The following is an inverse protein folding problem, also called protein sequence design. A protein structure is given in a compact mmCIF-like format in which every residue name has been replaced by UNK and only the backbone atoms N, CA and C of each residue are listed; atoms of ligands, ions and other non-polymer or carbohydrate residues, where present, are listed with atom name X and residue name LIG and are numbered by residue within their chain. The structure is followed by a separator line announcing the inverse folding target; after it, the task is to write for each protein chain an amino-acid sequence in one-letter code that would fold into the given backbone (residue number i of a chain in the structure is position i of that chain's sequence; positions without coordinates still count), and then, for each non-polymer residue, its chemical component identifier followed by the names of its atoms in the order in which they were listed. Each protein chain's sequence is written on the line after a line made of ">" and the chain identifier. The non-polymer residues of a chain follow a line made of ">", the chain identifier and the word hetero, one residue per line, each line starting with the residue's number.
data_IF_162204787157
#
_entry.id   IF_162204787157
#
_cell.length_a   1.000
_cell.length_b   1.000
_cell.length_c   1.000
_cell.angle_alpha   90.00
_cell.angle_beta   90.00
_cell.angle_gamma   90.00
#
_symmetry.space_group_name_H-M   'P 1'
#
loop_
_entity.id
_entity.type
_entity.pdbx_description
1 polymer ?
#
# COMPACT_ATOMS: atom_id res chain seq x y z
N UNK A 1 49.93 -24.33 63.65
CA UNK A 1 50.75 -25.10 63.23
C UNK A 1 50.19 -25.15 61.68
N UNK A 2 50.57 -24.52 61.04
CA UNK A 2 49.86 -24.55 58.94
C UNK A 2 50.80 -25.25 59.21
N UNK A 3 50.06 -26.63 57.37
CA UNK A 3 50.52 -26.92 56.28
C UNK A 3 49.48 -27.27 55.80
N UNK A 4 50.00 -27.48 54.20
CA UNK A 4 48.62 -27.02 53.33
C UNK A 4 48.70 -28.80 52.46
N UNK A 5 47.85 -28.58 51.06
CA UNK A 5 48.08 -28.90 50.18
C UNK A 5 47.23 -30.03 49.13
N UNK A 6 46.31 -28.84 48.24
CA UNK A 6 45.38 -30.37 47.55
C UNK A 6 46.52 -31.31 46.28
N UNK A 7 45.83 -32.42 45.49
CA UNK A 7 46.62 -33.24 44.89
C UNK A 7 47.01 -32.64 43.43
N UNK A 8 47.44 -33.46 42.68
CA UNK A 8 48.54 -32.83 41.88
C UNK A 8 47.89 -33.81 40.43
N UNK A 9 48.47 -32.66 39.52
CA UNK A 9 48.61 -32.71 37.86
C UNK A 9 47.77 -34.08 36.69
N UNK A 10 47.42 -33.29 35.80
CA UNK A 10 46.95 -33.47 34.32
C UNK A 10 48.37 -34.17 33.34
N UNK A 11 47.78 -34.97 32.42
CA UNK A 11 47.99 -34.67 31.30
C UNK A 11 46.65 -35.82 30.03
N UNK A 12 46.38 -35.31 28.94
CA UNK A 12 46.50 -34.51 27.67
C UNK A 12 45.38 -34.44 26.85
N UNK A 13 46.04 -33.79 25.78
CA UNK A 13 44.95 -32.94 24.97
C UNK A 13 44.67 -34.50 23.58
N UNK A 14 43.70 -34.12 22.75
CA UNK A 14 43.43 -34.44 21.41
C UNK A 14 42.48 -33.53 20.76
N UNK A 15 42.35 -32.97 20.26
CA UNK A 15 41.42 -32.22 18.98
C UNK A 15 42.13 -32.29 17.41
N UNK A 16 41.04 -33.14 16.68
CA UNK A 16 40.71 -32.35 15.83
C UNK A 16 39.34 -33.12 15.18
N UNK A 17 38.90 -31.86 15.01
CA UNK A 17 37.29 -32.10 13.50
C UNK A 17 37.33 -32.61 12.52
N UNK A 18 36.42 -32.97 11.41
CA UNK A 18 35.26 -32.91 11.16
C UNK A 18 34.63 -34.22 11.09
N UNK A 19 33.57 -33.85 11.06
CA UNK A 19 32.44 -35.48 10.78
C UNK A 19 30.85 -34.92 10.41
N UNK A 20 30.83 -34.65 9.21
CA UNK A 20 29.07 -34.50 9.01
C UNK A 20 28.39 -35.13 9.59
N UNK A 21 27.08 -34.26 10.39
CA UNK A 21 26.06 -34.88 11.14
C UNK A 21 24.74 -35.06 10.80
N UNK A 22 24.64 -35.20 9.05
CA UNK A 22 23.42 -34.64 8.40
C UNK A 22 23.35 -37.08 7.93
N UNK A 23 23.78 -37.03 8.84
CA UNK A 23 23.23 -38.81 8.35
C UNK A 23 21.81 -38.70 9.94
N UNK A 24 21.13 -38.43 9.29
CA UNK A 24 19.55 -38.75 9.51
C UNK A 24 19.26 -40.37 9.85
N UNK A 25 19.21 -40.47 11.16
CA UNK A 25 18.92 -41.93 11.47
C UNK A 25 17.39 -41.57 11.98
N UNK A 26 16.38 -42.84 11.61
CA UNK A 26 14.54 -41.66 12.03
C UNK A 26 14.53 -42.60 13.79
N UNK A 27 14.37 -42.14 14.98
CA UNK A 27 13.85 -42.69 15.37
C UNK A 27 14.33 -42.05 17.20
N UNK A 28 14.11 -41.15 17.36
CA UNK A 28 14.77 -40.79 19.00
C UNK A 28 14.14 -39.26 18.99
N UNK A 29 13.70 -39.34 20.63
CA UNK A 29 12.73 -37.57 20.65
C UNK A 29 14.14 -37.13 21.52
N UNK A 30 14.07 -36.12 21.18
CA UNK A 30 15.19 -34.96 21.35
C UNK A 30 15.00 -34.17 22.48
N UNK A 31 15.84 -34.05 23.48
CA UNK A 31 15.32 -33.10 24.94
C UNK A 31 15.40 -31.91 24.60
N UNK A 32 14.28 -30.98 25.26
CA UNK A 32 14.28 -29.40 24.63
C UNK A 32 15.33 -28.63 25.64
N UNK A 33 15.30 -27.61 24.82
CA UNK A 33 16.00 -26.54 25.15
C UNK A 33 15.66 -25.47 26.32
N UNK A 34 15.72 -24.99 27.15
CA UNK A 34 15.13 -23.80 28.32
C UNK A 34 15.44 -22.62 27.96
N UNK A 35 14.51 -21.86 27.13
CA UNK A 35 14.74 -20.40 26.80
C UNK A 35 13.07 -19.39 27.73
N UNK A 36 13.43 -19.29 29.06
CA UNK A 36 12.78 -18.59 29.99
C UNK A 36 11.60 -17.41 28.99
N UNK A 37 10.51 -17.20 29.51
CA UNK A 37 9.54 -16.27 29.09
C UNK A 37 8.84 -15.51 30.33
N UNK A 38 9.25 -14.80 31.01
CA UNK A 38 8.54 -14.63 32.39
C UNK A 38 7.12 -14.61 32.23
N UNK A 39 6.36 -13.91 31.36
CA UNK A 39 4.59 -14.06 30.91
C UNK A 39 4.14 -15.36 30.69
N UNK A 40 4.50 -16.57 30.47
CA UNK A 40 3.70 -17.82 30.29
C UNK A 40 2.21 -18.12 31.16
N UNK A 41 2.54 -17.62 32.22
CA UNK A 41 1.94 -17.78 33.67
C UNK A 41 0.50 -17.46 33.62
N UNK A 42 -0.09 -16.85 32.67
CA UNK A 42 -1.81 -16.32 32.36
C UNK A 42 -2.45 -16.89 31.68
N UNK A 43 -2.07 -18.31 31.34
CA UNK A 43 -3.68 -19.08 30.60
C UNK A 43 -3.92 -19.81 31.73
N UNK A 44 -5.38 -19.64 32.05
CA UNK A 44 -6.56 -20.14 32.68
C UNK A 44 -6.23 -21.72 32.70
N UNK A 45 -5.73 -22.19 33.92
CA UNK A 45 -5.90 -24.08 34.01
C UNK A 45 -7.08 -24.26 33.99
N UNK A 46 -7.34 -25.41 32.83
CA UNK A 46 -8.19 -25.95 32.48
C UNK A 46 -8.86 -25.92 31.28
N UNK A 47 -8.77 -25.61 30.32
CA UNK A 47 -8.83 -25.21 28.42
C UNK A 47 -8.36 -27.13 28.00
N UNK A 48 -9.01 -27.86 27.77
CA UNK A 48 -8.33 -28.92 27.08
C UNK A 48 -7.41 -28.34 25.81
N UNK A 49 -6.36 -28.66 25.77
CA UNK A 49 -5.19 -28.57 24.23
C UNK A 49 -5.91 -29.88 23.42
N UNK A 50 -6.77 -29.22 22.41
CA UNK A 50 -7.23 -30.82 21.89
C UNK A 50 -8.29 -29.93 20.89
N UNK A 51 -8.58 -28.67 20.48
CA UNK A 51 -9.20 -27.95 19.62
C UNK A 51 -8.85 -27.56 18.26
N UNK A 52 -8.44 -28.32 17.57
CA UNK A 52 -7.87 -27.67 15.91
C UNK A 52 -8.74 -27.41 15.32
N UNK A 53 -8.86 -26.12 15.46
CA UNK A 53 -9.59 -25.62 13.92
C UNK A 53 -9.17 -25.73 12.90
N UNK A 54 -9.40 -25.88 11.94
CA UNK A 54 -8.68 -26.25 10.70
C UNK A 54 -8.04 -24.98 10.42
N UNK A 55 -6.48 -25.18 10.15
CA UNK A 55 -6.14 -23.79 9.26
C UNK A 55 -6.76 -23.37 8.05
N UNK A 56 -7.57 -22.49 8.13
CA UNK A 56 -8.49 -22.45 7.15
C UNK A 56 -6.72 -21.77 5.73
N UNK A 57 -7.12 -22.50 4.79
CA UNK A 57 -6.43 -22.43 3.60
C UNK A 57 -6.19 -20.59 3.15
N UNK A 58 -5.17 -19.70 3.27
CA UNK A 58 -4.98 -18.76 3.00
C UNK A 58 -5.64 -18.56 1.54
N UNK A 59 -6.66 -17.44 1.20
CA UNK A 59 -6.83 -17.59 0.01
C UNK A 59 -6.43 -17.18 -0.97
N UNK A 60 -6.02 -17.85 -2.34
CA UNK A 60 -5.07 -17.13 -3.52
C UNK A 60 -5.32 -15.96 -3.47
N UNK A 61 -3.70 -15.61 -3.30
CA UNK A 61 -3.52 -14.23 -3.65
C UNK A 61 -4.26 -13.90 -5.09
N UNK A 62 -4.96 -12.85 -5.77
CA UNK A 62 -5.25 -12.24 -6.78
C UNK A 62 -3.85 -11.72 -7.49
N UNK A 63 -3.94 -11.64 -8.31
CA UNK A 63 -2.67 -11.14 -9.44
C UNK A 63 -3.14 -11.34 -10.92
N UNK A 64 -3.94 -9.96 -10.73
CA UNK A 64 -4.33 -9.28 -12.27
C UNK A 64 -3.67 -7.63 -12.64
N UNK A 65 -2.59 -7.64 -12.45
CA UNK A 65 -1.60 -6.24 -12.22
C UNK A 65 -2.72 -5.36 -13.40
N UNK A 66 -2.57 -5.99 -14.90
CA UNK A 66 -3.37 -5.57 -15.86
C UNK A 66 -4.60 -4.94 -15.89
N UNK A 67 -5.46 -5.70 -15.05
CA UNK A 67 -7.13 -5.55 -14.98
C UNK A 67 -7.16 -4.38 -13.53
N UNK A 68 -5.90 -4.87 -12.66
CA UNK A 68 -5.98 -3.42 -11.68
C UNK A 68 -5.63 -2.02 -12.03
N UNK A 69 -4.94 -1.93 -13.21
CA UNK A 69 -4.82 -0.72 -13.79
C UNK A 69 -5.31 -0.33 -14.58
N UNK A 70 -5.85 -0.92 -15.43
CA UNK A 70 -7.41 -0.85 -16.67
C UNK A 70 -8.47 -0.22 -15.50
N UNK A 71 -9.12 -0.62 -14.57
CA UNK A 71 -9.86 -0.23 -13.76
C UNK A 71 -9.81 0.76 -12.75
N UNK A 72 -8.36 1.24 -12.50
CA UNK A 72 -7.79 2.36 -11.76
C UNK A 72 -7.87 3.22 -12.68
N UNK A 73 -7.10 2.99 -13.77
CA UNK A 73 -7.32 4.65 -15.27
C UNK A 73 -9.03 4.91 -15.50
N UNK A 74 -9.74 3.60 -15.54
CA UNK A 74 -11.02 4.00 -15.81
C UNK A 74 -11.96 4.77 -14.43
N UNK A 75 -11.73 4.29 -13.47
CA UNK A 75 -12.24 5.29 -12.15
C UNK A 75 -11.13 6.84 -12.12
N UNK A 76 -10.18 6.83 -12.25
CA UNK A 76 -9.53 8.07 -12.46
C UNK A 76 -10.25 9.32 -13.48
N UNK A 77 -10.82 8.28 -14.89
CA UNK A 77 -11.26 9.20 -15.90
C UNK A 77 -12.97 9.58 -15.21
N UNK A 78 -13.48 8.85 -14.73
CA UNK A 78 -14.70 8.57 -13.95
C UNK A 78 -14.98 9.78 -12.92
N UNK A 79 -13.70 9.87 -12.09
CA UNK A 79 -13.31 10.88 -10.89
C UNK A 79 -13.36 11.90 -11.61
N UNK A 80 -12.20 12.06 -12.87
CA UNK A 80 -11.58 13.41 -13.07
C UNK A 80 -13.25 13.97 -13.35
N UNK A 81 -14.26 12.85 -14.31
CA UNK A 81 -15.50 13.91 -14.80
C UNK A 81 -15.95 14.57 -13.93
N UNK A 82 -16.43 13.91 -12.88
CA UNK A 82 -17.04 14.24 -11.61
C UNK A 82 -16.84 15.36 -11.27
N UNK A 83 -15.48 15.36 -10.62
CA UNK A 83 -14.91 16.45 -10.12
C UNK A 83 -15.24 17.73 -10.94
N UNK A 84 -14.72 17.61 -12.53
CA UNK A 84 -14.48 18.54 -13.01
C UNK A 84 -16.44 19.16 -13.20
N UNK A 85 -17.08 17.85 -13.13
CA UNK A 85 -18.38 18.93 -13.44
C UNK A 85 -18.86 19.59 -12.15
N UNK A 86 -18.48 19.24 -10.45
CA UNK A 86 -18.52 20.09 -9.80
C UNK A 86 -17.87 21.32 -9.55
N UNK A 87 -16.50 21.35 -9.89
CA UNK A 87 -16.24 22.66 -10.26
C UNK A 87 -16.43 23.47 -10.97
N UNK A 88 -16.99 23.04 -12.33
CA UNK A 88 -17.88 23.91 -13.80
C UNK A 88 -19.08 24.30 -12.92
N UNK A 89 -19.58 23.61 -12.02
CA UNK A 89 -21.06 24.20 -11.16
C UNK A 89 -20.87 24.99 -10.22
N UNK A 90 -19.80 25.25 -9.30
CA UNK A 90 -19.52 25.10 -8.11
C UNK A 90 -18.68 26.70 -8.30
N UNK A 91 -17.43 26.93 -9.04
CA UNK A 91 -16.77 27.48 -9.44
C UNK A 91 -15.94 27.62 -8.39
N UNK A 92 -15.98 26.74 -7.69
CA UNK A 92 -14.85 26.15 -6.31
C UNK A 92 -13.90 25.00 -6.70
N UNK A 93 -12.88 25.46 -6.32
CA UNK A 93 -12.17 23.59 -5.81
C UNK A 93 -12.66 23.27 -4.38
N UNK A 94 -12.67 21.88 -4.92
CA UNK A 94 -13.15 21.30 -3.34
C UNK A 94 -11.81 19.98 -3.07
N UNK A 95 -11.12 21.03 -2.09
CA UNK A 95 -10.03 19.84 -1.28
C UNK A 95 -10.17 18.53 -0.72
N UNK A 96 -11.16 18.30 0.00
CA UNK A 96 -11.79 16.80 -0.01
C UNK A 96 -12.09 16.30 -1.09
N UNK A 97 -11.97 16.95 -2.27
CA UNK A 97 -12.36 15.70 -3.60
C UNK A 97 -11.24 14.65 -3.41
N UNK A 98 -10.34 15.46 -4.03
CA UNK A 98 -8.62 14.84 -3.79
C UNK A 98 -8.59 13.78 -3.11
N UNK A 99 -9.20 13.82 -1.96
CA UNK A 99 -8.84 12.26 -0.98
C UNK A 99 -9.81 11.20 -1.37
N UNK A 100 -11.34 11.62 -2.11
CA UNK A 100 -12.42 10.58 -2.95
C UNK A 100 -11.75 10.50 -4.28
N UNK A 101 -10.72 11.00 -4.87
CA UNK A 101 -10.56 10.70 -6.26
C UNK A 101 -9.34 9.69 -6.16
N UNK A 102 -8.43 10.19 -5.15
CA UNK A 102 -7.37 8.80 -4.71
C UNK A 102 -7.67 7.61 -4.38
N UNK A 103 -8.61 7.97 -2.88
CA UNK A 103 -9.52 6.83 -2.34
C UNK A 103 -9.82 5.51 -3.25
N UNK A 104 -11.09 5.82 -4.27
CA UNK A 104 -11.62 5.22 -5.70
C UNK A 104 -10.59 4.73 -6.30
N UNK A 105 -9.75 5.46 -7.29
CA UNK A 105 -8.54 4.94 -7.96
C UNK A 105 -7.39 4.06 -7.05
N UNK A 106 -7.46 4.24 -5.79
CA UNK A 106 -6.37 3.20 -4.75
C UNK A 106 -7.35 2.11 -4.76
N UNK A 107 -8.54 2.26 -4.26
CA UNK A 107 -8.85 0.96 -4.00
C UNK A 107 -9.03 0.26 -5.23
N UNK A 108 -9.57 0.69 -6.67
CA UNK A 108 -9.52 0.09 -8.05
C UNK A 108 -8.45 -0.61 -8.30
N UNK A 109 -7.58 0.12 -8.04
CA UNK A 109 -5.93 -0.77 -8.51
C UNK A 109 -5.89 -1.92 -6.99
N UNK A 110 -5.94 -1.78 -5.97
CA UNK A 110 -5.86 -3.07 -4.89
C UNK A 110 -6.40 -4.03 -4.86
N UNK A 111 -8.03 -3.74 -5.09
CA UNK A 111 -9.25 -4.86 -5.22
C UNK A 111 -8.85 -5.74 -6.60
N UNK A 112 -8.52 -5.06 -7.65
CA UNK A 112 -9.05 -5.75 -8.82
C UNK A 112 -7.17 -6.14 -9.04
N UNK A 113 -6.31 -5.51 -8.73
CA UNK A 113 -4.66 -5.76 -9.19
C UNK A 113 -4.28 -7.34 -8.50
N UNK A 114 -4.49 -6.77 -7.03
CA UNK A 114 -4.03 -8.34 -5.93
C UNK A 114 -2.62 -7.58 -5.81
N UNK A 115 -1.67 -8.59 -4.98
CA UNK A 115 -0.70 -8.14 -4.30
C UNK A 115 0.60 -8.06 -5.39
N UNK A 116 0.43 -6.78 -5.56
CA UNK A 116 1.98 -6.47 -6.65
C UNK A 116 1.91 -5.48 -6.36
N UNK A 117 3.70 -4.86 -6.11
CA UNK A 117 4.37 -3.44 -5.14
C UNK A 117 4.20 -2.24 -6.35
N UNK A 118 3.96 -2.48 -7.33
CA UNK A 118 3.51 -1.07 -8.16
C UNK A 118 2.55 -1.10 -8.36
N UNK A 119 1.52 -1.50 -8.28
CA UNK A 119 -0.20 -0.83 -7.95
C UNK A 119 -0.04 0.21 -7.86
N UNK A 120 0.12 0.47 -5.89
CA UNK A 120 0.18 1.58 -5.22
C UNK A 120 1.16 2.57 -5.91
N UNK A 121 1.76 2.66 -6.49
CA UNK A 121 2.83 3.61 -7.12
C UNK A 121 1.64 4.01 -8.29
N UNK A 122 1.83 3.19 -9.18
CA UNK A 122 1.08 3.61 -10.60
C UNK A 122 -0.33 4.12 -9.50
N UNK A 123 -1.71 3.83 -8.87
CA UNK A 123 -2.41 4.33 -8.32
C UNK A 123 -2.61 5.76 -7.93
N UNK A 124 -1.22 5.80 -7.24
CA UNK A 124 -0.80 7.41 -7.22
C UNK A 124 -0.70 7.83 -8.07
N UNK A 125 0.32 7.62 -9.11
CA UNK A 125 0.50 8.27 -10.90
C UNK A 125 -1.39 8.99 -11.27
N UNK A 126 -2.06 7.71 -11.54
CA UNK A 126 -3.14 8.18 -11.50
C UNK A 126 -4.54 8.31 -11.06
N UNK A 127 -4.44 8.70 -9.38
CA UNK A 127 -4.99 9.53 -8.99
C UNK A 127 -4.40 11.32 -9.34
N UNK A 128 -2.89 11.89 -9.81
CA UNK A 128 -2.65 12.88 -9.75
C UNK A 128 -3.38 13.14 -11.26
N UNK A 129 -3.03 12.26 -12.19
CA UNK A 129 -3.60 12.52 -13.77
C UNK A 129 -5.19 13.02 -13.07
N UNK A 130 -6.16 12.22 -12.82
CA UNK A 130 -7.19 11.97 -12.35
C UNK A 130 -8.01 13.38 -11.75
N UNK A 131 -7.24 13.74 -10.84
CA UNK A 131 -7.34 15.42 -10.22
C UNK A 131 -6.79 16.61 -11.06
N UNK A 132 -6.08 16.25 -11.84
CA UNK A 132 -5.39 17.46 -12.59
C UNK A 132 -6.45 17.55 -13.85
N UNK A 133 -6.71 16.37 -14.90
CA UNK A 133 -7.81 16.51 -15.54
C UNK A 133 -9.23 16.75 -15.34
N UNK A 134 -9.55 16.51 -13.91
CA UNK A 134 -10.81 17.12 -12.97
C UNK A 134 -10.42 18.47 -13.00
N UNK A 135 -9.76 19.27 -12.50
CA UNK A 135 -9.54 20.32 -12.49
C UNK A 135 -9.74 21.24 -14.03
N UNK A 136 -8.53 21.07 -14.89
CA UNK A 136 -8.92 21.46 -16.43
C UNK A 136 -10.16 21.11 -17.08
N UNK A 137 -11.17 20.31 -16.79
CA UNK A 137 -12.54 20.06 -17.31
C UNK A 137 -13.37 21.18 -16.49
N UNK A 138 -13.22 21.11 -15.59
CA UNK A 138 -13.63 22.01 -14.35
C UNK A 138 -13.53 23.46 -15.20
N UNK A 139 -12.40 23.88 -15.15
CA UNK A 139 -12.00 25.28 -15.62
C UNK A 139 -12.13 25.39 -17.43
N UNK A 140 -12.22 24.59 -18.40
CA UNK A 140 -13.07 24.41 -19.56
C UNK A 140 -14.46 24.63 -19.27
N UNK A 141 -15.19 24.07 -18.81
CA UNK A 141 -16.69 24.07 -18.23
C UNK A 141 -17.12 25.87 -17.74
N UNK A 142 -16.35 26.30 -16.57
CA UNK A 142 -15.98 27.30 -16.95
C UNK A 142 -16.15 28.59 -17.40
N UNK A 143 -15.37 28.30 -18.66
CA UNK A 143 -14.90 29.25 -19.59
C UNK A 143 -16.03 28.82 -20.64
N UNK A 144 -16.36 27.98 -20.83
CA UNK A 144 -17.23 27.67 -22.11
C UNK A 144 -18.45 28.32 -21.25
N UNK A 145 -18.82 28.77 -20.53
CA UNK A 145 -19.81 29.43 -19.73
C UNK A 145 -20.30 31.49 -20.33
N UNK A 146 -18.26 32.07 -20.50
CA UNK A 146 -18.27 33.36 -20.69
C UNK A 146 -17.91 33.49 -22.28
N UNK A 147 -17.23 32.39 -22.86
CA UNK A 147 -17.23 32.57 -24.23
C UNK A 147 -17.95 31.69 -24.98
N UNK A 148 -17.69 32.03 -26.31
CA UNK A 148 -18.51 30.88 -27.51
C UNK A 148 -17.95 29.57 -27.97
N UNK A 149 -17.50 29.07 -27.32
CA UNK A 149 -16.43 28.07 -27.17
C UNK A 149 -16.87 26.85 -26.99
N UNK A 150 -17.44 25.39 -27.56
CA UNK A 150 -17.62 24.48 -26.84
C UNK A 150 -16.49 23.68 -25.82
N UNK A 151 -16.77 22.91 -24.81
CA UNK A 151 -15.89 22.23 -23.55
C UNK A 151 -15.02 21.53 -24.63
N UNK A 152 -15.29 20.63 -25.58
CA UNK A 152 -14.82 20.48 -26.17
C UNK A 152 -13.49 21.23 -26.78
N UNK A 153 -13.83 21.93 -27.57
CA UNK A 153 -12.74 22.76 -28.42
C UNK A 153 -12.08 23.56 -27.47
N UNK A 154 -12.31 24.18 -26.36
CA UNK A 154 -11.61 24.35 -25.13
C UNK A 154 -10.49 23.03 -25.01
N UNK A 155 -10.69 21.95 -24.85
CA UNK A 155 -10.07 20.96 -24.14
C UNK A 155 -8.89 20.46 -25.30
N UNK A 156 -9.13 20.53 -26.69
CA UNK A 156 -8.43 20.39 -27.94
C UNK A 156 -8.11 21.08 -28.48
N UNK A 157 -8.76 21.94 -28.79
CA UNK A 157 -8.03 23.01 -29.87
C UNK A 157 -7.09 24.31 -29.03
N UNK A 158 -7.48 24.29 -28.11
CA UNK A 158 -7.42 25.41 -26.74
C UNK A 158 -6.32 24.98 -25.87
N UNK A 159 -5.85 23.57 -25.70
CA UNK A 159 -5.43 23.20 -24.34
C UNK A 159 -4.47 24.02 -23.56
N UNK A 160 -3.54 24.82 -24.66
CA UNK A 160 -2.42 25.53 -24.28
C UNK A 160 -2.65 26.75 -23.14
N UNK A 161 -3.99 27.16 -23.78
CA UNK A 161 -4.54 28.64 -23.28
C UNK A 161 -5.27 27.41 -21.45
N UNK A 162 -5.77 27.00 -21.75
CA UNK A 162 -6.45 25.89 -20.62
C UNK A 162 -5.45 25.76 -19.73
N UNK A 163 -4.23 25.32 -20.10
CA UNK A 163 -3.29 25.13 -19.27
C UNK A 163 -2.53 26.11 -18.60
N UNK A 164 -2.71 27.56 -19.35
CA UNK A 164 -2.23 28.40 -18.86
C UNK A 164 -2.98 29.17 -17.91
N UNK A 165 -4.28 29.57 -17.89
CA UNK A 165 -5.60 29.80 -17.11
C UNK A 165 -5.46 28.68 -15.84
N UNK A 166 -5.40 27.59 -15.79
CA UNK A 166 -5.20 26.42 -14.86
C UNK A 166 -4.03 26.89 -13.83
N UNK A 167 -2.76 27.05 -14.36
CA UNK A 167 -1.74 27.82 -13.65
C UNK A 167 -2.03 28.95 -12.92
N UNK A 168 -2.76 29.99 -13.39
CA UNK A 168 -2.97 30.93 -12.64
C UNK A 168 -4.07 30.90 -11.36
N UNK A 169 -5.00 30.10 -11.71
CA UNK A 169 -5.93 30.10 -11.06
C UNK A 169 -5.74 29.10 -9.66
N UNK A 170 -4.42 27.77 -10.19
CA UNK A 170 -3.85 27.20 -9.36
C UNK A 170 -2.76 27.81 -8.01
N UNK A 171 -3.38 27.02 -6.64
CA UNK A 171 -2.49 27.65 -5.63
C UNK A 171 -1.72 26.80 -5.11
N UNK A 172 -0.75 27.16 -3.93
CA UNK A 172 0.18 26.47 -3.17
C UNK A 172 -0.71 25.07 -2.85
N UNK A 173 -1.91 25.44 -2.48
CA UNK A 173 -3.19 24.32 -1.82
C UNK A 173 -2.92 23.19 -2.16
N UNK A 174 -3.51 23.78 -4.02
CA UNK A 174 -3.50 22.77 -5.35
C UNK A 174 -2.65 21.63 -5.17
N UNK A 175 -1.77 21.96 -5.15
CA UNK A 175 -0.42 20.75 -5.10
C UNK A 175 -0.52 20.04 -3.40
N UNK A 176 -0.45 20.60 -2.25
CA UNK A 176 -0.80 19.71 -1.04
C UNK A 176 -1.40 18.86 -1.60
N UNK A 177 -2.77 19.24 -2.28
CA UNK A 177 -4.02 18.18 -2.19
C UNK A 177 -3.69 17.65 -3.42
N UNK A 178 -2.85 17.22 -4.74
CA UNK A 178 -2.20 16.36 -5.23
C UNK A 178 -1.65 15.53 -4.72
N UNK A 179 -1.11 15.87 -3.52
CA UNK A 179 0.34 15.12 -3.16
C UNK A 179 -0.75 14.46 -2.13
N UNK A 180 -1.89 15.04 -1.41
CA UNK A 180 -2.72 13.92 -0.54
C UNK A 180 -3.42 12.85 -1.49
N UNK A 181 -3.96 13.19 -2.92
CA UNK A 181 -4.39 12.66 -3.48
C UNK A 181 -3.38 11.10 -3.69
N UNK A 182 -2.62 11.37 -4.07
CA UNK A 182 -1.34 10.48 -4.32
C UNK A 182 -0.95 9.29 -3.36
N UNK A 183 -0.82 10.10 -2.09
CA UNK A 183 -1.10 9.60 -0.86
C UNK A 183 -2.00 8.75 -0.59
N UNK A 184 -3.10 9.14 -0.37
CA UNK A 184 -4.27 8.14 -0.79
C UNK A 184 -4.49 6.83 -1.41
N UNK A 185 -4.17 7.39 -2.22
CA UNK A 185 -4.40 6.23 -3.60
C UNK A 185 -3.57 5.56 -3.43
N UNK A 186 -1.90 5.50 -3.02
CA UNK A 186 -1.19 4.79 -2.88
C UNK A 186 -1.43 3.67 -1.63
N UNK A 187 -1.50 4.55 -0.17
CA UNK A 187 -2.23 3.86 1.18
C UNK A 187 -3.66 2.92 0.89
N UNK A 188 -4.34 3.25 -0.38
CA UNK A 188 -5.59 2.63 -0.81
C UNK A 188 -5.17 1.31 -0.88
N UNK A 189 -4.47 1.52 -2.04
CA UNK A 189 -4.18 0.19 -2.89
C UNK A 189 -3.06 -0.96 -2.31
N UNK A 190 -2.50 -0.30 -1.01
CA UNK A 190 -1.57 -0.94 -0.53
C UNK A 190 -2.77 -2.19 0.90
N UNK A 191 -3.91 -1.24 0.89
CA UNK A 191 -4.90 -1.80 2.42
C UNK A 191 -6.29 -2.70 1.35
N UNK A 192 -5.94 -2.74 -0.06
CA UNK A 192 -7.22 -3.46 -0.55
C UNK A 192 -6.99 -4.32 -1.59
N UNK A 193 -5.45 -4.85 -1.36
CA UNK A 193 -4.65 -5.73 -2.67
C UNK A 193 -4.57 -7.52 -1.47
N UNK A 194 -5.56 -7.64 -0.60
CA UNK A 194 -5.32 -8.82 0.00
C UNK A 194 -6.10 -10.27 -0.56
#
# INVERSE_FOLDING_TARGET
>A
MSTPVPPPNQPYDAQPQPGNPYAAQPGQPQPGAPTGNPFAGQQPVGAPFGGGAPFAPVAPARNNVGLGILVAFIAALVAAGIYGAIIGATKHEIGYAAVGVGAIVGFAAGKLGGRNPALPVISGALALVGVYFGQLLGEAIIISKQLPLSVTEIFFDHFSDLNEVWKEDSDALSFVFFAVAAVVAFSTARKTSD
#
